data_IF_390530603600
#
_entry.id   IF_390530603600
#
_cell.length_a   1.000
_cell.length_b   1.000
_cell.length_c   1.000
_cell.angle_alpha   90.00
_cell.angle_beta   90.00
_cell.angle_gamma   90.00
#
_symmetry.space_group_name_H-M   'P 1'
#
loop_
_entity.id
_entity.type
_entity.pdbx_description
1 polymer ?
#
# COMPACT_ATOMS: atom_id res chain seq x y z
N UNK A 1 -3.34 -35.22 -7.03
CA UNK A 1 -2.51 -33.83 -7.03
C UNK A 1 -3.14 -33.10 -7.61
N UNK A 2 -4.19 -33.67 -8.79
CA UNK A 2 -5.48 -33.08 -9.60
C UNK A 2 -6.45 -32.58 -8.81
N UNK A 3 -7.44 -33.64 -8.17
CA UNK A 3 -8.37 -33.29 -7.28
C UNK A 3 -7.85 -32.36 -5.85
N UNK A 4 -7.10 -32.52 -5.62
CA UNK A 4 -6.83 -31.21 -4.48
C UNK A 4 -6.58 -29.72 -5.12
N UNK A 5 -5.69 -29.44 -6.50
CA UNK A 5 -5.98 -28.41 -7.07
C UNK A 5 -7.16 -27.84 -7.53
N UNK A 6 -7.94 -28.96 -7.92
CA UNK A 6 -9.36 -28.38 -8.53
C UNK A 6 -10.30 -28.26 -6.96
N UNK A 7 -10.12 -28.90 -5.88
CA UNK A 7 -10.54 -28.73 -4.68
C UNK A 7 -10.54 -27.02 -4.27
N UNK A 8 -9.00 -26.44 -5.01
CA UNK A 8 -8.60 -25.37 -4.32
C UNK A 8 -8.91 -24.04 -5.28
N UNK A 9 -8.82 -24.73 -6.57
CA UNK A 9 -10.12 -23.21 -7.08
C UNK A 9 -11.54 -22.89 -6.91
N UNK A 10 -11.96 -24.38 -6.88
CA UNK A 10 -13.21 -24.19 -6.16
C UNK A 10 -13.47 -23.63 -4.98
N UNK A 11 -12.75 -23.77 -4.13
CA UNK A 11 -12.42 -22.98 -2.75
C UNK A 11 -12.31 -21.77 -2.96
N UNK A 12 -11.59 -21.47 -3.60
CA UNK A 12 -10.90 -19.87 -4.56
C UNK A 12 -12.08 -19.01 -5.46
N UNK A 13 -13.19 -19.88 -5.85
CA UNK A 13 -13.99 -19.15 -6.81
C UNK A 13 -15.10 -19.18 -5.68
N UNK A 14 -15.16 -19.81 -4.81
CA UNK A 14 -16.54 -19.80 -4.27
C UNK A 14 -15.86 -18.98 -2.80
N UNK A 15 -15.20 -18.33 -2.65
CA UNK A 15 -14.37 -17.30 -1.80
C UNK A 15 -14.55 -16.06 -2.10
N UNK A 16 -14.76 -16.25 -3.60
CA UNK A 16 -14.61 -14.76 -4.50
C UNK A 16 -15.72 -14.38 -5.03
N UNK A 17 -17.14 -15.64 -5.20
CA UNK A 17 -18.31 -15.51 -4.92
C UNK A 17 -18.86 -15.29 -3.95
N UNK A 18 -18.50 -15.44 -2.42
CA UNK A 18 -19.53 -15.23 -1.23
C UNK A 18 -18.68 -13.31 -1.23
N UNK A 19 -17.55 -12.72 -1.11
CA UNK A 19 -16.44 -11.84 -1.52
C UNK A 19 -17.82 -10.84 -2.42
N UNK A 20 -17.58 -11.30 -3.76
CA UNK A 20 -18.91 -10.48 -4.40
C UNK A 20 -20.25 -10.35 -4.10
N UNK A 21 -20.88 -11.47 -3.21
CA UNK A 21 -22.20 -11.73 -2.41
C UNK A 21 -22.10 -10.99 -1.74
N UNK A 22 -21.48 -10.07 -0.74
CA UNK A 22 -21.33 -9.82 0.25
C UNK A 22 -20.45 -8.32 0.41
N UNK A 23 -20.21 -7.53 -1.60
CA UNK A 23 -19.63 -6.49 -1.66
C UNK A 23 -19.95 -6.27 -2.98
N UNK A 24 -20.93 -6.65 -3.60
CA UNK A 24 -21.18 -6.47 -5.05
C UNK A 24 -22.95 -6.62 -5.37
N UNK A 25 -23.49 -5.79 -5.14
CA UNK A 25 -24.93 -4.70 -5.35
C UNK A 25 -24.36 -3.58 -5.25
N UNK A 26 -22.88 -3.26 -6.47
CA UNK A 26 -22.65 -1.79 -6.84
C UNK A 26 -22.20 -2.40 -8.35
N UNK A 27 -23.16 -1.80 -9.33
CA UNK A 27 -22.49 -2.17 -10.82
C UNK A 27 -21.44 -0.64 -11.09
N UNK A 28 -20.57 -1.05 -11.92
CA UNK A 28 -19.47 -0.39 -12.32
C UNK A 28 -19.46 0.97 -11.65
N UNK A 29 -18.89 0.98 -10.60
CA UNK A 29 -18.38 2.27 -9.86
C UNK A 29 -16.77 2.38 -10.65
N UNK A 30 -16.58 3.91 -10.62
CA UNK A 30 -15.19 3.91 -11.13
C UNK A 30 -14.12 3.50 -9.62
N UNK A 31 -12.97 3.48 -10.09
CA UNK A 31 -12.49 2.54 -8.90
C UNK A 31 -11.76 3.50 -8.14
N UNK A 32 -11.99 3.88 -6.56
CA UNK A 32 -12.28 5.22 -6.21
C UNK A 32 -10.63 5.35 -5.34
N UNK A 33 -9.94 5.78 -6.11
CA UNK A 33 -8.42 6.32 -6.46
C UNK A 33 -8.44 6.96 -4.45
N UNK A 34 -9.32 7.34 -4.08
CA UNK A 34 -9.13 7.82 -2.19
C UNK A 34 -8.64 6.28 -1.80
N UNK A 35 -10.02 5.21 -1.97
CA UNK A 35 -9.74 3.95 -1.26
C UNK A 35 -8.02 3.27 -1.88
N UNK A 36 -8.02 3.35 -2.86
CA UNK A 36 -6.67 2.97 -3.30
C UNK A 36 -5.66 3.43 -2.22
N UNK A 37 -5.51 4.33 -2.64
CA UNK A 37 -4.37 5.20 -1.41
C UNK A 37 -4.18 4.99 -0.34
N UNK A 38 -5.71 4.76 0.25
CA UNK A 38 -5.63 4.63 1.80
C UNK A 38 -5.43 3.06 1.90
N UNK A 39 -5.63 2.48 0.97
CA UNK A 39 -5.34 0.65 1.25
C UNK A 39 -3.70 0.28 0.92
N UNK A 40 -3.11 1.36 0.10
CA UNK A 40 -1.60 1.56 -0.30
C UNK A 40 -1.17 2.39 1.06
N UNK A 41 -1.58 3.15 1.91
CA UNK A 41 -0.83 3.74 2.85
C UNK A 41 -1.14 2.40 3.99
N UNK A 42 -2.12 1.90 4.01
CA UNK A 42 -2.41 0.47 5.40
C UNK A 42 -1.46 -0.13 5.23
N UNK A 43 -1.30 -0.92 3.98
CA UNK A 43 0.27 -1.57 3.26
C UNK A 43 1.06 -1.26 3.70
N UNK A 44 1.60 -0.17 3.19
CA UNK A 44 2.82 0.74 3.91
C UNK A 44 3.20 0.73 5.07
N UNK A 45 2.20 0.92 6.16
CA UNK A 45 2.44 1.23 7.60
C UNK A 45 2.37 -0.40 8.12
N UNK A 46 1.65 -1.12 7.57
CA UNK A 46 1.94 -2.99 8.05
C UNK A 46 2.97 -3.36 7.75
N UNK A 47 4.34 -2.80 6.47
CA UNK A 47 5.24 -3.06 6.63
C UNK A 47 6.53 -2.59 7.33
N UNK A 48 6.25 -1.51 7.88
CA UNK A 48 7.11 -1.02 8.99
C UNK A 48 7.31 -1.79 10.39
N UNK A 49 5.89 -2.13 10.49
CA UNK A 49 5.69 -3.02 11.82
C UNK A 49 6.33 -4.69 11.92
N UNK A 50 7.64 -4.69 12.30
CA UNK A 50 8.72 -5.28 12.82
C UNK A 50 8.37 -7.32 12.08
N UNK A 51 8.06 -7.25 10.62
CA UNK A 51 7.23 -7.45 9.94
C UNK A 51 8.64 -8.63 9.30
N UNK A 52 8.54 -9.71 8.75
CA UNK A 52 9.42 -10.49 8.33
C UNK A 52 9.53 -10.77 6.75
N UNK A 53 11.52 -10.27 6.35
CA UNK A 53 11.69 -9.29 4.56
C UNK A 53 11.02 -9.99 4.08
N UNK A 54 10.78 -11.48 4.18
CA UNK A 54 9.31 -11.78 3.09
C UNK A 54 8.23 -11.58 2.56
N UNK A 55 7.75 -11.58 4.31
CA UNK A 55 6.30 -10.45 3.95
C UNK A 55 6.44 -8.99 3.41
N UNK A 56 7.11 -8.93 4.66
CA UNK A 56 7.93 -7.32 3.89
C UNK A 56 7.85 -7.06 2.43
N UNK A 57 8.45 -7.59 1.88
CA UNK A 57 8.42 -7.70 0.05
C UNK A 57 7.29 -7.22 -0.48
N UNK A 58 6.42 -8.86 -0.18
CA UNK A 58 5.09 -8.65 -0.59
C UNK A 58 4.05 -7.69 -0.37
N UNK A 59 4.11 -7.12 0.89
CA UNK A 59 3.25 -6.01 1.39
C UNK A 59 3.79 -4.85 0.21
N UNK A 60 5.03 -4.20 -0.02
CA UNK A 60 5.38 -3.25 -0.43
C UNK A 60 5.00 -3.59 -2.20
N UNK A 61 5.25 -4.50 -2.62
CA UNK A 61 5.06 -4.81 -4.32
C UNK A 61 3.61 -4.53 -4.08
N UNK A 62 2.82 -5.36 -3.39
CA UNK A 62 0.87 -5.11 -2.95
C UNK A 62 0.74 -3.55 -3.51
N UNK A 63 1.63 -2.72 -2.42
CA UNK A 63 1.30 -1.48 -2.32
C UNK A 63 1.71 -0.71 -3.32
N UNK A 64 2.86 -0.99 -4.03
CA UNK A 64 3.62 -0.45 -5.47
C UNK A 64 2.18 -0.66 -6.12
N UNK A 65 1.90 -1.83 -6.35
CA UNK A 65 0.65 -2.15 -7.53
C UNK A 65 -0.63 -1.08 -7.31
N UNK A 66 -1.05 -1.43 -6.27
CA UNK A 66 -2.15 -0.09 -5.66
C UNK A 66 -1.68 1.29 -6.38
N UNK A 67 -0.91 1.56 -6.13
CA UNK A 67 -0.60 3.05 -6.72
C UNK A 67 -0.05 3.44 -8.08
N UNK A 68 0.04 1.93 -8.55
CA UNK A 68 0.15 2.11 -10.55
C UNK A 68 -1.24 2.40 -10.83
N UNK A 69 -2.54 1.58 -10.16
CA UNK A 69 -4.32 1.70 -10.29
C UNK A 69 -4.69 3.07 -10.23
N UNK A 70 -3.58 3.82 -9.54
CA UNK A 70 -4.32 5.43 -9.21
C UNK A 70 -4.72 5.93 -10.55
N UNK A 71 -5.79 6.49 -10.82
CA UNK A 71 -5.67 7.50 -11.62
C UNK A 71 -5.21 8.88 -11.44
N UNK A 72 -3.82 9.27 -11.77
CA UNK A 72 -3.51 10.66 -11.01
C UNK A 72 -4.08 11.84 -11.64
N UNK A 73 -4.31 11.97 -12.53
CA UNK A 73 -4.99 12.97 -13.56
C UNK A 73 -6.65 13.30 -12.85
N UNK A 74 -7.41 12.91 -11.63
CA UNK A 74 -8.36 12.68 -11.53
C UNK A 74 -8.22 12.94 -10.37
N UNK A 75 -7.01 12.91 -9.07
CA UNK A 75 -7.01 13.25 -7.78
C UNK A 75 -6.88 14.72 -7.50
N UNK A 76 -7.42 15.01 -6.30
CA UNK A 76 -7.34 16.50 -5.88
C UNK A 76 -6.00 16.67 -5.49
N UNK A 77 -5.37 18.24 -4.72
CA UNK A 77 -4.17 18.20 -5.19
C UNK A 77 -3.59 17.43 -3.38
N UNK A 78 -4.30 17.70 -2.53
CA UNK A 78 -4.24 16.86 -1.14
C UNK A 78 -3.80 15.26 -1.41
N UNK A 79 -4.77 14.57 -2.50
CA UNK A 79 -4.54 13.38 -2.70
C UNK A 79 -3.54 12.71 -4.07
N UNK A 80 -2.87 13.60 -4.78
CA UNK A 80 -1.85 13.96 -5.54
C UNK A 80 -0.79 13.70 -4.67
N UNK A 81 -0.57 14.75 -3.75
CA UNK A 81 0.76 15.13 -2.70
C UNK A 81 0.37 13.52 -2.31
N UNK A 82 -0.41 12.70 -1.42
CA UNK A 82 -0.62 11.83 -0.93
C UNK A 82 0.08 10.46 -1.70
N UNK A 83 -0.26 10.52 -2.92
CA UNK A 83 0.32 9.58 -3.90
C UNK A 83 1.46 9.62 -4.05
N UNK A 84 2.01 10.60 -4.49
CA UNK A 84 3.58 10.96 -4.43
C UNK A 84 4.58 10.70 -2.99
N UNK A 85 3.90 11.19 -1.88
CA UNK A 85 4.48 10.85 -1.01
C UNK A 85 4.68 8.96 -0.44
N UNK A 86 3.57 8.58 -1.06
CA UNK A 86 3.57 7.27 -1.05
C UNK A 86 4.16 6.45 -1.58
N UNK A 87 4.31 6.76 -3.12
CA UNK A 87 5.07 6.09 -4.12
C UNK A 87 6.69 6.28 -3.36
N UNK A 88 7.27 7.63 -3.22
CA UNK A 88 8.84 7.85 -2.46
C UNK A 88 8.97 6.54 -1.32
N UNK A 89 8.04 6.86 -0.29
CA UNK A 89 7.89 5.79 0.47
C UNK A 89 8.11 4.47 0.33
N UNK A 90 7.20 3.68 -0.22
CA UNK A 90 7.35 2.34 -0.94
C UNK A 90 8.63 1.95 -1.54
N UNK A 91 9.20 3.23 -2.43
CA UNK A 91 10.81 3.06 -3.12
C UNK A 91 11.74 2.68 -2.00
N UNK A 92 11.55 3.29 -1.19
CA UNK A 92 12.92 3.34 0.18
C UNK A 92 12.27 2.41 0.89
N UNK A 93 11.49 2.37 1.26
CA UNK A 93 11.05 0.59 2.38
C UNK A 93 12.08 -0.22 0.88
N UNK A 94 11.53 -0.69 -0.07
CA UNK A 94 12.31 -1.18 -1.23
C UNK A 94 13.71 -1.34 -1.19
N UNK A 95 14.04 -0.12 -1.35
CA UNK A 95 15.52 0.00 -1.01
C UNK A 95 16.21 -0.31 -0.02
N UNK A 96 15.71 -0.30 1.19
CA UNK A 96 15.72 -0.53 2.47
C UNK A 96 16.34 -2.12 2.62
N UNK A 97 14.92 -2.94 2.30
CA UNK A 97 15.23 -4.09 2.17
C UNK A 97 16.08 -4.88 1.26
N UNK A 98 16.43 -4.41 0.40
CA UNK A 98 17.73 -4.93 -0.87
C UNK A 98 18.85 -4.54 -0.15
N UNK A 99 19.41 -3.56 0.51
CA UNK A 99 20.49 -3.10 1.29
C UNK A 99 20.67 -4.06 2.21
N UNK A 100 19.09 -4.55 3.37
CA UNK A 100 19.54 -5.76 4.27
C UNK A 100 20.19 -7.03 3.89
N UNK A 101 19.48 -7.45 2.61
CA UNK A 101 19.32 -8.06 1.78
C UNK A 101 20.90 -8.55 1.34
N UNK A 102 21.77 -7.80 1.02
CA UNK A 102 22.80 -7.48 0.51
C UNK A 102 24.06 -8.56 1.36
N UNK A 103 24.78 -9.09 0.58
CA UNK A 103 26.14 -9.58 1.01
C UNK A 103 26.86 -8.41 1.73
N UNK A 104 27.44 -8.88 2.94
CA UNK A 104 28.35 -8.03 3.63
C UNK A 104 27.48 -6.94 4.87
N UNK A 105 26.06 -7.06 4.88
CA UNK A 105 25.23 -5.95 5.34
C UNK A 105 25.29 -5.93 6.43
N UNK A 106 25.52 -7.05 7.72
CA UNK A 106 25.82 -7.58 8.40
C UNK A 106 27.64 -6.78 9.47
N UNK A 107 28.11 -5.95 8.68
CA UNK A 107 29.41 -5.59 9.08
C UNK A 107 29.65 -4.92 8.37
N UNK A 108 28.90 -4.06 7.63
CA UNK A 108 29.06 -2.73 7.29
C UNK A 108 27.76 -1.52 7.82
N UNK A 109 28.65 -1.00 8.99
CA UNK A 109 28.21 0.12 9.71
C UNK A 109 27.74 1.34 8.95
N UNK A 110 28.00 1.39 7.84
CA UNK A 110 27.36 2.95 6.65
C UNK A 110 26.25 2.28 6.23
N UNK A 111 25.99 0.96 5.84
CA UNK A 111 24.83 0.14 5.26
C UNK A 111 23.74 0.69 6.26
N UNK A 112 24.14 0.26 7.64
CA UNK A 112 22.99 -0.07 8.69
C UNK A 112 22.26 1.53 8.61
N UNK A 113 23.33 2.45 8.66
CA UNK A 113 23.00 3.92 8.85
C UNK A 113 21.92 4.24 7.72
N UNK A 114 22.67 3.97 6.48
CA UNK A 114 21.82 4.11 5.07
C UNK A 114 20.31 3.29 4.93
N UNK A 115 20.79 2.50 5.62
CA UNK A 115 19.03 1.19 5.92
C UNK A 115 18.24 2.34 7.06
N UNK A 116 18.57 2.55 8.26
CA UNK A 116 17.69 3.50 8.95
C UNK A 116 17.60 5.20 8.37
N UNK A 117 18.59 5.68 7.90
CA UNK A 117 18.25 7.02 6.95
C UNK A 117 16.79 7.00 6.12
N UNK A 118 16.55 5.21 5.21
CA UNK A 118 15.72 4.77 4.53
C UNK A 118 14.39 4.80 5.43
N UNK A 119 14.60 3.81 6.40
CA UNK A 119 13.77 3.81 6.94
C UNK A 119 12.70 5.43 7.69
N UNK A 120 13.66 6.10 8.57
CA UNK A 120 13.08 7.01 9.08
C UNK A 120 12.41 8.21 7.89
N UNK A 121 12.87 8.64 6.76
CA UNK A 121 12.36 9.30 5.61
C UNK A 121 11.16 8.68 5.00
N UNK A 122 11.16 7.36 4.89
CA UNK A 122 9.59 6.91 4.50
C UNK A 122 8.40 6.30 5.21
N UNK A 123 9.18 6.85 7.23
CA UNK A 123 8.06 6.90 7.85
C UNK A 123 7.48 8.44 8.27
N UNK A 124 8.14 9.53 7.74
CA UNK A 124 8.03 10.91 7.54
C UNK A 124 6.95 10.68 6.29
N UNK A 125 7.53 10.81 5.19
CA UNK A 125 6.58 10.70 3.71
C UNK A 125 4.71 9.75 4.52
N UNK A 126 5.39 8.81 4.97
CA UNK A 126 4.03 7.69 5.47
C UNK A 126 2.86 8.85 6.50
N UNK A 127 3.77 9.43 7.33
CA UNK A 127 2.69 10.55 8.12
C UNK A 127 2.17 11.55 7.62
N UNK A 128 3.16 11.98 6.95
CA UNK A 128 2.78 13.78 5.83
C UNK A 128 1.44 13.27 4.44
N UNK A 129 1.52 11.78 4.38
CA UNK A 129 0.71 11.27 3.22
C UNK A 129 -0.87 11.32 3.63
N UNK A 130 -0.32 10.48 5.15
CA UNK A 130 -1.49 10.09 6.26
C UNK A 130 -2.83 11.20 6.22
N UNK A 131 -1.65 12.34 6.49
CA UNK A 131 -2.06 13.55 7.31
C UNK A 131 -3.14 14.44 6.06
N UNK A 132 -2.06 13.77 4.62
CA UNK A 132 -3.04 14.63 3.49
C UNK A 132 -4.08 14.28 3.17
N UNK A 133 -4.19 12.57 3.51
CA UNK A 133 -5.53 12.11 3.05
C UNK A 133 -6.42 12.57 4.31
N UNK A 134 -6.23 12.50 5.71
CA UNK A 134 -7.25 12.80 6.46
C UNK A 134 -7.58 14.41 6.17
N UNK A 135 -7.01 15.40 5.35
CA UNK A 135 -7.52 16.52 5.18
C UNK A 135 -8.36 16.51 3.79
N UNK A 136 -8.32 15.44 3.04
CA UNK A 136 -9.03 15.28 1.70
C UNK A 136 -9.85 14.47 1.70
N UNK A 137 -10.53 13.94 3.22
CA UNK A 137 -12.28 13.56 3.69
C UNK A 137 -12.92 14.73 3.57
N UNK A 138 -14.32 15.16 2.42
CA UNK A 138 -14.92 15.50 2.02
C UNK A 138 -15.97 16.07 3.18
N UNK A 139 -15.74 17.60 3.59
CA UNK A 139 -16.58 18.34 3.84
C UNK A 139 -18.04 18.10 3.51
N UNK A 140 -18.73 16.90 3.84
CA UNK A 140 -19.74 16.65 3.63
C UNK A 140 -20.63 17.33 5.06
N UNK A 141 -21.11 18.34 5.26
CA UNK A 141 -21.97 19.23 6.06
C UNK A 141 -22.17 20.49 6.31
N UNK A 142 -23.40 20.81 5.27
CA UNK A 142 -23.89 21.84 5.09
C UNK A 142 -24.45 22.30 3.29
N UNK A 143 -25.56 21.76 3.12
CA UNK A 143 -26.29 22.13 2.33
C UNK A 143 -27.74 21.46 2.09
N UNK A 144 -28.41 21.47 3.32
CA UNK A 144 -30.04 21.17 2.96
C UNK A 144 -29.93 22.34 3.86
N UNK A 145 -30.65 23.39 2.52
CA UNK A 145 -31.40 24.63 2.78
C UNK A 145 -32.86 24.10 3.18
#
# INVERSE_FOLDING_TARGET
MLPYVIAGIVAVVLLYGAYRMLGGSIASRPVDSNALLRSALDAALAATDETPDRALRRRLDGAGQLLQQVETHALSDAAAAAHALLSVAVDELSWSLRLRQSPGYAGATGMHAAVDALQQHAARCLEEARSSLMVSAPEVAGSTA
#
